data_IF_738069053170
#
_entry.id   IF_738069053170
#
_cell.length_a   1.000
_cell.length_b   1.000
_cell.length_c   1.000
_cell.angle_alpha   90.00
_cell.angle_beta   90.00
_cell.angle_gamma   90.00
#
_symmetry.space_group_name_H-M   'P 1'
#
loop_
_entity.id
_entity.type
_entity.pdbx_description
1 polymer ?
#
# COMPACT_ATOMS: atom_id res chain seq x y z
N UNK A 1 -7.65 -6.41 -12.98
CA UNK A 1 -7.73 -7.75 -12.39
C UNK A 1 -7.18 -7.33 -10.51
N UNK A 2 -8.15 -7.74 -9.88
CA UNK A 2 -7.78 -7.70 -8.53
C UNK A 2 -6.53 -8.99 -8.03
N UNK A 3 -5.72 -8.33 -7.45
CA UNK A 3 -4.12 -8.84 -6.94
C UNK A 3 -4.42 -8.79 -5.75
N UNK A 4 -4.65 -8.48 -4.53
CA UNK A 4 -5.30 -8.82 -3.52
C UNK A 4 -5.94 -8.19 -2.79
N UNK A 5 -6.96 -8.47 -1.76
CA UNK A 5 -7.58 -7.94 -0.71
C UNK A 5 -7.45 -8.81 0.32
N UNK A 6 -7.30 -8.05 1.53
CA UNK A 6 -7.66 -8.77 2.83
C UNK A 6 -7.60 -7.74 4.20
N UNK A 7 -7.52 -7.32 5.08
CA UNK A 7 -7.67 -7.15 6.28
C UNK A 7 -5.73 -7.48 6.87
N UNK A 8 -5.04 -6.17 7.19
CA UNK A 8 -3.91 -6.14 7.43
C UNK A 8 -3.30 -5.66 8.14
N UNK A 9 -2.42 -5.33 9.02
CA UNK A 9 -2.19 -4.87 10.20
C UNK A 9 -1.02 -3.29 9.63
N UNK A 10 -0.31 -3.51 8.07
CA UNK A 10 0.39 -2.56 8.33
C UNK A 10 0.61 -2.50 6.29
N UNK A 11 0.34 -1.83 5.63
CA UNK A 11 0.85 -1.70 4.21
C UNK A 11 2.00 -0.41 4.12
N UNK A 12 3.10 -0.58 3.31
CA UNK A 12 3.92 0.38 3.12
C UNK A 12 4.22 0.31 1.75
N UNK A 13 4.15 1.64 1.04
CA UNK A 13 3.91 1.82 -0.63
C UNK A 13 4.74 2.84 -0.96
N UNK A 14 5.66 2.31 -2.21
CA UNK A 14 6.52 2.96 -2.47
C UNK A 14 5.99 4.44 -3.59
N UNK A 15 5.69 5.64 -2.89
CA UNK A 15 5.41 6.92 -3.08
C UNK A 15 6.30 7.65 -3.82
N UNK A 16 6.11 8.55 -4.81
CA UNK A 16 6.92 9.60 -5.08
C UNK A 16 8.47 10.19 -5.09
N UNK A 17 7.49 10.99 -3.72
CA UNK A 17 8.49 11.43 -3.05
C UNK A 17 9.14 10.68 -1.96
N UNK A 18 8.97 9.30 -1.95
CA UNK A 18 9.31 8.44 -0.55
C UNK A 18 8.73 7.54 -0.29
N UNK A 19 8.96 6.37 0.51
CA UNK A 19 8.18 5.26 1.30
C UNK A 19 6.81 5.84 2.60
N UNK A 20 6.19 5.40 2.19
CA UNK A 20 5.24 5.71 3.30
C UNK A 20 4.71 4.75 3.60
N UNK A 21 4.06 4.57 5.27
CA UNK A 21 3.68 2.83 5.78
C UNK A 21 2.03 3.73 6.26
N UNK A 22 0.73 3.07 6.15
CA UNK A 22 -0.31 2.78 6.07
C UNK A 22 -0.66 2.07 7.11
N UNK A 23 -1.24 2.35 8.27
CA UNK A 23 -1.59 2.11 9.41
C UNK A 23 -3.31 2.11 9.47
N UNK A 24 -4.01 1.40 10.29
CA UNK A 24 -5.20 1.42 10.68
C UNK A 24 -5.51 2.78 11.29
N UNK A 25 -6.59 3.60 10.87
CA UNK A 25 -7.00 4.74 11.08
C UNK A 25 -6.32 6.50 10.92
N UNK A 26 -4.82 5.80 9.51
CA UNK A 26 -4.47 6.87 9.24
C UNK A 26 -5.56 7.66 8.49
N UNK A 27 -5.06 9.39 8.11
CA UNK A 27 -5.41 10.02 8.01
C UNK A 27 -6.13 10.21 6.05
N UNK A 28 -6.94 10.51 5.65
CA UNK A 28 -7.20 10.37 4.19
C UNK A 28 -6.21 11.28 3.76
N UNK A 29 -5.35 10.66 2.31
CA UNK A 29 -4.73 10.91 1.46
C UNK A 29 -4.83 10.58 0.37
N UNK A 30 -4.15 11.13 -0.49
CA UNK A 30 -3.82 10.50 -1.86
C UNK A 30 -2.20 10.96 -2.80
N UNK A 31 -1.85 9.70 -3.48
CA UNK A 31 -0.46 9.88 -3.85
C UNK A 31 -0.12 9.34 -4.62
N UNK A 32 0.99 9.56 -5.55
CA UNK A 32 1.20 8.59 -6.95
C UNK A 32 2.42 7.68 -6.23
N UNK A 33 2.43 6.26 -7.03
CA UNK A 33 3.02 5.29 -6.94
C UNK A 33 4.26 5.31 -7.79
N UNK A 34 5.35 5.06 -7.55
CA UNK A 34 6.57 4.64 -8.14
C UNK A 34 6.53 3.31 -8.68
N UNK A 35 8.05 2.84 -9.43
CA UNK A 35 8.34 1.59 -9.62
C UNK A 35 8.51 1.04 -8.00
N UNK A 36 8.75 -0.13 -8.10
CA UNK A 36 9.19 -0.43 -6.60
C UNK A 36 8.51 -1.49 -5.85
N UNK A 37 8.22 -1.92 -4.75
CA UNK A 37 7.55 -3.33 -3.95
C UNK A 37 6.98 -2.93 -2.82
N UNK A 38 5.17 -3.18 -3.02
CA UNK A 38 4.68 -2.79 -1.64
C UNK A 38 4.42 -3.82 -0.71
N UNK A 39 4.92 -3.64 0.35
CA UNK A 39 5.05 -4.46 1.68
C UNK A 39 3.21 -4.35 2.29
N UNK A 40 3.02 -5.65 2.62
CA UNK A 40 2.07 -6.02 3.48
C UNK A 40 2.43 -6.95 4.77
N UNK A 41 2.26 -5.95 5.79
CA UNK A 41 2.55 -6.71 7.48
C UNK A 41 0.79 -7.36 7.61
N UNK A 42 0.82 -8.65 7.73
CA UNK A 42 -0.46 -9.17 8.16
C UNK A 42 -0.76 -9.05 10.09
N UNK A 43 0.67 -8.78 11.12
CA UNK A 43 0.87 -8.67 12.12
C UNK A 43 1.86 -7.80 12.44
N UNK A 44 1.85 -7.20 13.41
CA UNK A 44 3.22 -6.78 13.95
C UNK A 44 3.86 -7.65 14.16
N UNK A 45 5.46 -7.10 13.34
CA UNK A 45 6.58 -8.13 14.08
C UNK A 45 6.76 -9.28 12.26
N UNK A 46 5.54 -9.14 11.43
CA UNK A 46 5.21 -10.43 10.43
C UNK A 46 6.43 -10.36 9.45
N UNK A 47 6.85 -10.68 8.98
CA UNK A 47 7.40 -11.09 7.43
C UNK A 47 6.50 -10.54 6.74
N UNK A 48 7.16 -9.50 5.64
CA UNK A 48 6.02 -9.19 4.87
C UNK A 48 6.00 -9.71 3.44
N UNK A 49 4.83 -9.45 3.06
CA UNK A 49 4.15 -9.94 1.92
C UNK A 49 4.67 -9.23 1.02
N UNK A 50 5.17 -9.18 -0.44
CA UNK A 50 5.77 -8.08 -1.33
C UNK A 50 5.47 -8.67 -2.40
N UNK A 51 4.98 -7.28 -2.88
CA UNK A 51 3.85 -7.21 -4.06
C UNK A 51 5.08 -6.35 -4.82
N UNK A 52 5.48 -6.80 -6.31
CA UNK A 52 5.91 -5.27 -7.20
C UNK A 52 5.29 -4.77 -7.88
N UNK A 53 5.30 -3.85 -8.38
CA UNK A 53 4.40 -2.89 -8.70
C UNK A 53 5.01 -1.93 -10.10
N UNK A 54 4.80 -1.91 -10.99
CA UNK A 54 5.35 -0.65 -11.63
C UNK A 54 4.77 0.26 -11.99
N UNK A 55 4.19 1.17 -10.75
CA UNK A 55 3.82 2.50 -10.80
C UNK A 55 2.09 2.42 -10.43
N UNK A 56 1.53 3.91 -10.60
CA UNK A 56 -0.04 3.36 -10.22
C UNK A 56 -0.52 4.85 -8.94
N UNK A 57 -1.55 4.91 -8.51
CA UNK A 57 -2.17 5.22 -7.80
C UNK A 57 -2.25 4.71 -6.06
N UNK A 58 -2.43 5.44 -4.96
CA UNK A 58 -2.85 4.68 -3.84
C UNK A 58 -3.20 6.20 -3.35
N UNK A 59 -4.91 5.68 -2.72
CA UNK A 59 -5.78 6.56 -1.89
C UNK A 59 -5.74 5.79 -0.49
N UNK A 60 -6.09 6.43 0.30
CA UNK A 60 -6.01 6.18 1.51
C UNK A 60 -7.40 7.30 2.19
N UNK A 61 -8.75 6.42 2.70
CA UNK A 61 -9.90 6.50 2.81
C UNK A 61 -10.07 6.43 4.36
N UNK A 62 -11.59 6.44 4.88
CA UNK A 62 -12.33 5.45 6.01
C UNK A 62 -12.30 4.14 6.13
N UNK A 63 -12.16 3.89 4.80
CA UNK A 63 -12.42 2.27 4.70
C UNK A 63 -11.16 2.09 4.46
N UNK A 64 -9.90 2.46 4.35
CA UNK A 64 -8.78 1.93 4.40
C UNK A 64 -8.12 2.33 2.93
N UNK A 65 -6.96 1.38 2.69
CA UNK A 65 -5.77 1.80 1.65
C UNK A 65 -6.44 0.65 0.08
N UNK A 66 -6.49 1.63 -0.66
CA UNK A 66 -6.67 0.96 -2.43
C UNK A 66 -5.28 1.38 -3.19
N UNK A 67 -4.96 0.52 -3.41
CA UNK A 67 -3.67 0.48 -4.78
C UNK A 67 -3.97 0.50 -6.07
N UNK A 68 -4.53 1.09 -6.95
CA UNK A 68 -4.47 0.60 -8.07
C UNK A 68 -2.98 1.34 -9.52
N UNK A 69 -2.54 -0.52 -9.09
CA UNK A 69 -1.23 -0.26 -9.70
C UNK A 69 -1.45 -0.02 -11.34
N UNK A 70 -0.51 -0.07 -12.27
CA UNK A 70 -0.68 -0.08 -13.83
C UNK A 70 -0.20 -1.43 -14.45
N UNK A 71 0.96 -2.12 -13.66
CA UNK A 71 1.11 -3.09 -14.30
C UNK A 71 2.11 -3.99 -12.78
#
# INVERSE_FOLDING_TARGET
>A
KLVRAADVWQVVVPGTDGDFGVLEGHAPFMSTVRDGSIQIYASAGATPEIIPVQGGFAEVNAKGLTVLAEK
#
